data_IF_871048905544
#
_entry.id   IF_871048905544
#
_cell.length_a   1.000
_cell.length_b   1.000
_cell.length_c   1.000
_cell.angle_alpha   90.00
_cell.angle_beta   90.00
_cell.angle_gamma   90.00
#
_symmetry.space_group_name_H-M   'P 1'
#
loop_
_entity.id
_entity.type
_entity.pdbx_description
1 polymer ?
#
# COMPACT_ATOMS: atom_id res chain seq x y z
N UNK A 1 11.71 15.10 -7.92
CA UNK A 1 10.24 14.47 -7.87
C UNK A 1 9.95 13.27 -8.02
N UNK A 2 8.54 12.94 -7.04
CA UNK A 2 8.29 11.11 -6.89
C UNK A 2 7.46 11.60 -8.16
N UNK A 3 7.69 10.70 -9.27
CA UNK A 3 6.31 9.86 -10.23
C UNK A 3 5.59 8.55 -9.76
N UNK A 4 4.48 8.34 -10.05
CA UNK A 4 3.94 7.32 -9.63
C UNK A 4 4.63 6.04 -9.84
N UNK A 5 5.35 6.11 -11.38
CA UNK A 5 6.05 5.07 -11.46
C UNK A 5 7.19 4.66 -10.47
N UNK A 6 7.92 5.57 -9.48
CA UNK A 6 8.59 5.84 -8.80
C UNK A 6 8.63 4.54 -7.63
N UNK A 7 7.07 4.54 -7.29
CA UNK A 7 6.27 4.28 -6.15
C UNK A 7 6.16 2.36 -6.18
N UNK A 8 6.39 1.98 -7.86
CA UNK A 8 6.07 0.68 -7.86
C UNK A 8 7.08 0.18 -7.50
N UNK A 9 8.87 0.40 -7.47
CA UNK A 9 9.59 -0.39 -7.67
C UNK A 9 9.69 -0.36 -5.98
N UNK A 10 9.43 0.03 -4.92
CA UNK A 10 9.27 0.35 -3.79
C UNK A 10 8.85 -0.97 -2.67
N UNK A 11 8.88 -1.17 -2.05
CA UNK A 11 8.28 -2.44 -1.10
C UNK A 11 7.97 -1.43 0.12
N UNK A 12 6.44 -2.07 0.30
CA UNK A 12 5.71 -1.56 1.43
C UNK A 12 5.96 -2.45 2.60
N UNK A 13 6.31 -1.32 3.89
CA UNK A 13 6.70 -2.14 5.17
C UNK A 13 5.79 -1.40 5.97
N UNK A 14 5.15 -2.33 6.80
CA UNK A 14 4.36 -1.91 7.66
C UNK A 14 5.23 -1.63 9.46
N UNK A 15 5.15 -0.46 9.95
CA UNK A 15 6.12 -0.20 11.33
C UNK A 15 5.60 -0.66 12.12
N UNK A 16 4.15 -1.00 12.40
CA UNK A 16 3.32 -1.66 13.29
C UNK A 16 3.69 -3.36 13.89
N UNK A 17 3.89 -3.78 12.94
CA UNK A 17 4.41 -5.35 12.32
C UNK A 17 5.62 -5.58 11.95
N UNK A 18 6.84 -4.82 11.58
CA UNK A 18 7.51 -5.07 10.76
C UNK A 18 7.03 -6.30 9.45
N UNK A 19 5.83 -6.09 9.10
CA UNK A 19 5.64 -7.08 8.14
C UNK A 19 5.81 -6.12 6.87
N UNK A 20 6.20 -6.90 5.51
CA UNK A 20 6.62 -6.83 4.73
C UNK A 20 4.84 -7.16 3.53
N UNK A 21 4.32 -5.68 3.06
CA UNK A 21 3.22 -5.86 2.51
C UNK A 21 3.11 -6.20 1.40
N UNK A 22 4.34 -5.50 0.50
CA UNK A 22 4.31 -6.01 -1.38
C UNK A 22 4.53 -4.73 -1.82
N UNK A 23 4.13 -4.53 -2.98
CA UNK A 23 4.63 -3.15 -3.83
C UNK A 23 3.13 -2.71 -3.95
N UNK A 24 3.26 -1.15 -4.33
CA UNK A 24 1.87 -0.86 -4.49
C UNK A 24 1.35 -0.84 -5.97
N UNK A 25 -0.10 -1.69 -5.90
CA UNK A 25 -0.11 -2.06 -7.60
C UNK A 25 -1.08 -0.50 -7.73
N UNK A 26 -2.08 0.34 -7.33
CA UNK A 26 -2.81 1.26 -7.56
C UNK A 26 -2.69 2.06 -6.50
N UNK A 27 -3.34 3.66 -7.36
CA UNK A 27 -3.42 4.50 -6.35
C UNK A 27 -5.07 4.71 -6.57
N UNK A 28 -5.61 5.85 -5.20
CA UNK A 28 -6.52 5.70 -5.11
C UNK A 28 -6.63 7.60 -5.47
N UNK A 29 -6.88 8.11 -6.43
CA UNK A 29 -7.28 9.75 -6.57
C UNK A 29 -8.08 10.45 -6.19
N UNK A 30 -8.40 11.35 -5.54
CA UNK A 30 -9.58 11.94 -4.96
C UNK A 30 -9.53 13.36 -6.09
N UNK A 31 -10.42 13.35 -7.42
CA UNK A 31 -10.00 13.88 -8.10
C UNK A 31 -10.91 15.36 -7.42
N UNK A 32 -11.58 15.91 -7.63
CA UNK A 32 -12.57 17.16 -6.60
C UNK A 32 -10.75 17.88 -5.98
N UNK A 33 -10.41 17.11 -5.69
CA UNK A 33 -9.55 17.72 -4.65
C UNK A 33 -7.69 17.68 -5.47
N UNK A 34 -7.65 16.80 -6.49
CA UNK A 34 -5.98 16.32 -7.32
C UNK A 34 -5.07 15.96 -6.48
N UNK A 35 -5.37 14.96 -5.67
CA UNK A 35 -4.76 14.69 -4.56
C UNK A 35 -4.26 13.05 -4.52
N UNK A 36 -3.89 12.33 -3.98
CA UNK A 36 -3.38 10.93 -3.88
C UNK A 36 -4.65 10.85 -2.32
N UNK A 37 -5.51 9.59 -2.95
CA UNK A 37 -6.02 9.20 -1.01
C UNK A 37 -5.89 8.13 -0.59
N UNK A 38 -5.08 7.14 -1.38
CA UNK A 38 -4.67 5.94 -0.75
C UNK A 38 -3.63 5.01 -1.70
N UNK A 39 -3.45 3.90 -1.26
CA UNK A 39 -2.67 3.48 -2.25
C UNK A 39 -3.26 1.77 -1.76
N UNK A 40 -3.03 0.85 -3.31
CA UNK A 40 -3.55 -0.65 -3.03
C UNK A 40 -2.07 -0.91 -2.91
N UNK A 41 -2.22 -2.29 -2.32
CA UNK A 41 -0.80 -3.06 -2.35
C UNK A 41 -1.88 -4.78 -2.18
N UNK A 42 -1.59 -5.61 -3.34
CA UNK A 42 -2.17 -7.01 -3.24
C UNK A 42 -1.63 -8.09 -2.18
N UNK A 43 -2.97 -8.44 -1.56
CA UNK A 43 -2.65 -9.15 -0.38
C UNK A 43 -2.51 -10.67 -0.73
N UNK A 44 -1.37 -10.92 -0.17
CA UNK A 44 -1.05 -12.36 -0.46
C UNK A 44 -2.47 -13.47 -0.27
N UNK A 45 -2.53 -14.24 -1.16
CA UNK A 45 -3.12 -15.23 -0.76
C UNK A 45 -2.84 -15.94 0.30
N UNK A 46 -3.74 -16.39 0.77
CA UNK A 46 -3.73 -17.76 2.05
C UNK A 46 -3.63 -18.59 1.74
N UNK A 47 -4.40 -19.48 0.63
CA UNK A 47 -4.01 -20.81 -0.11
C UNK A 47 -4.61 -20.33 -1.47
N UNK A 48 -3.53 -21.20 -1.83
CA UNK A 48 -4.15 -21.73 -3.07
C UNK A 48 -5.90 -21.41 -4.18
N UNK A 49 -6.35 -21.90 -2.92
CA UNK A 49 -7.72 -22.47 -3.54
C UNK A 49 -8.36 -20.64 -3.67
N UNK A 50 -7.74 -19.71 -2.81
CA UNK A 50 -8.15 -18.20 -3.05
C UNK A 50 -8.24 -17.79 -4.22
N UNK A 51 -9.11 -17.68 -4.96
CA UNK A 51 -8.67 -17.28 -6.39
C UNK A 51 -8.95 -15.92 -6.54
N UNK A 52 -9.63 -15.21 -5.78
CA UNK A 52 -9.74 -13.46 -5.47
C UNK A 52 -9.13 -12.44 -5.36
N UNK A 53 -8.65 -11.59 -5.86
CA UNK A 53 -7.64 -10.67 -6.09
C UNK A 53 -8.40 -9.97 -4.43
N UNK A 54 -7.13 -10.08 -3.69
CA UNK A 54 -7.95 -8.97 -2.66
C UNK A 54 -6.48 -8.09 -2.32
N UNK A 55 -7.04 -6.56 -2.29
CA UNK A 55 -6.36 -5.41 -1.82
C UNK A 55 -6.01 -4.96 -0.63
N UNK A 56 -5.33 -4.31 -0.12
CA UNK A 56 -5.34 -3.68 1.12
C UNK A 56 -5.11 -2.12 0.85
N UNK A 57 -6.38 -1.39 1.37
CA UNK A 57 -6.24 0.39 0.64
C UNK A 57 -5.08 0.87 2.09
N UNK A 58 -4.68 1.41 1.71
CA UNK A 58 -3.64 1.98 2.74
C UNK A 58 -3.91 3.89 2.63
N UNK A 59 -4.84 4.05 2.96
CA UNK A 59 -4.78 5.65 3.54
C UNK A 59 -3.16 6.69 2.92
N UNK A 60 -3.49 7.61 2.18
CA UNK A 60 -2.22 8.41 2.03
C UNK A 60 -1.66 8.79 3.57
N UNK A 61 -2.63 9.21 4.46
CA UNK A 61 -1.81 9.77 5.51
C UNK A 61 -1.14 8.90 6.54
N UNK A 62 -2.02 7.47 7.01
CA UNK A 62 -0.64 6.14 7.21
C UNK A 62 0.37 6.02 6.43
N UNK A 63 1.33 6.75 5.65
CA UNK A 63 2.52 6.65 4.98
C UNK A 63 3.36 7.42 5.86
N UNK A 64 4.23 6.84 6.60
CA UNK A 64 4.98 7.79 7.17
C UNK A 64 6.41 8.13 6.72
N UNK A 65 6.73 6.95 5.67
CA UNK A 65 7.94 8.12 4.98
C UNK A 65 8.24 7.12 3.75
N UNK A 66 8.89 7.84 2.74
CA UNK A 66 9.50 6.98 1.34
C UNK A 66 10.65 7.12 1.31
N UNK A 67 11.47 5.85 1.41
CA UNK A 67 12.78 5.77 1.05
C UNK A 67 13.15 5.43 -0.77
N UNK A 68 14.64 5.15 -0.62
CA UNK A 68 14.76 5.01 -1.90
C UNK A 68 14.23 3.08 -2.30
N UNK A 69 13.76 2.36 -1.74
CA UNK A 69 13.58 1.12 -1.97
C UNK A 69 12.08 1.09 -1.00
N UNK A 70 11.73 1.46 -0.61
CA UNK A 70 10.52 1.15 0.39
C UNK A 70 9.73 2.10 0.50
N UNK A 71 8.37 1.93 1.05
CA UNK A 71 7.33 3.13 1.74
C UNK A 71 7.07 2.61 3.09
N UNK A 72 7.31 3.17 3.80
CA UNK A 72 6.89 3.05 5.03
C UNK A 72 5.21 3.21 5.95
N UNK A 73 4.52 2.64 6.12
CA UNK A 73 3.17 2.78 6.30
C UNK A 73 3.06 2.31 8.05
N UNK A 74 1.99 2.98 8.41
CA UNK A 74 1.34 2.42 9.88
C UNK A 74 0.15 2.40 10.09
N UNK A 75 -0.29 1.26 9.61
CA UNK A 75 -2.09 0.13 9.73
C UNK A 75 -1.45 -0.74 11.14
N UNK A 76 -2.09 -0.14 12.05
CA UNK A 76 -2.02 -1.32 13.36
C UNK A 76 -3.05 -2.11 13.16
N UNK A 77 -4.10 -1.66 12.46
CA UNK A 77 -5.76 -2.89 12.63
C UNK A 77 -5.65 -3.11 10.93
N UNK A 78 -5.59 -3.73 10.23
CA UNK A 78 -5.47 -4.36 9.45
C UNK A 78 -6.35 -5.49 9.28
N UNK A 79 -7.55 -4.93 8.90
CA UNK A 79 -8.64 -5.23 8.86
C UNK A 79 -9.45 -6.09 8.08
N UNK A 80 -9.30 -7.53 8.30
CA UNK A 80 -9.53 -8.63 7.49
C UNK A 80 -11.10 -9.10 7.61
N UNK A 81 -11.58 -8.16 7.44
CA UNK A 81 -13.34 -8.39 7.71
C UNK A 81 -13.78 -8.54 6.03
#
# INVERSE_FOLDING_TARGET
MLKASDFKNKEVINLANSEKLGYINDFEICVSEGEISAIYVPEKPNSFLNLKAKYIRIPWDKIEGIGDDVVLVNIENRSTD
#
